data_IF_463437469775
#
_entry.id   IF_463437469775
#
_cell.length_a   1.000
_cell.length_b   1.000
_cell.length_c   1.000
_cell.angle_alpha   90.00
_cell.angle_beta   90.00
_cell.angle_gamma   90.00
#
_symmetry.space_group_name_H-M   'P 1'
#
loop_
_entity.id
_entity.type
_entity.pdbx_description
1 polymer ?
#
# COMPACT_ATOMS: atom_id res chain seq x y z
N UNK A 1 17.54 27.96 -0.13
CA UNK A 1 15.94 27.69 -0.28
C UNK A 1 16.53 25.84 0.27
N UNK A 2 15.76 25.61 1.54
CA UNK A 2 16.06 24.67 1.52
C UNK A 2 16.16 23.09 0.90
N UNK A 3 17.01 22.72 1.59
CA UNK A 3 17.53 21.54 0.91
C UNK A 3 16.13 20.33 1.10
N UNK A 4 15.76 20.51 1.57
CA UNK A 4 14.53 19.62 2.09
C UNK A 4 13.36 19.90 1.06
N UNK A 5 13.50 21.19 0.72
CA UNK A 5 12.05 21.56 -0.25
C UNK A 5 12.46 21.50 -1.43
N UNK A 6 13.79 21.66 -1.14
CA UNK A 6 14.31 21.60 -3.34
C UNK A 6 13.79 19.54 -3.60
N UNK A 7 14.49 19.06 -2.35
CA UNK A 7 14.02 17.19 -2.50
C UNK A 7 12.44 16.81 -2.46
N UNK A 8 11.82 17.49 -1.59
CA UNK A 8 10.42 16.93 -1.93
C UNK A 8 9.87 17.87 -3.07
N UNK A 9 10.16 18.73 -4.08
CA UNK A 9 9.95 19.44 -5.16
C UNK A 9 11.01 17.99 -6.41
N UNK A 10 11.69 17.73 -6.46
CA UNK A 10 12.13 16.76 -6.89
C UNK A 10 11.66 15.10 -6.81
N UNK A 11 11.41 14.82 -5.48
CA UNK A 11 10.22 13.43 -5.48
C UNK A 11 8.80 13.59 -6.07
N UNK A 12 8.43 14.71 -5.42
CA UNK A 12 7.22 15.22 -6.54
C UNK A 12 7.62 14.99 -8.22
N UNK A 13 8.50 15.73 -8.43
CA UNK A 13 8.41 15.68 -10.21
C UNK A 13 9.10 14.31 -10.61
N UNK A 14 9.46 13.07 -9.77
CA UNK A 14 9.55 12.05 -10.26
C UNK A 14 8.16 11.05 -10.12
N UNK A 15 7.45 11.50 -8.85
CA UNK A 15 6.15 10.72 -9.52
C UNK A 15 5.47 11.19 -10.71
N UNK A 16 5.11 12.42 -10.78
CA UNK A 16 4.70 12.83 -11.99
C UNK A 16 4.72 12.09 -13.30
N UNK A 17 6.24 12.71 -13.23
CA UNK A 17 6.92 11.50 -14.64
C UNK A 17 6.33 9.91 -14.28
N UNK A 18 6.37 9.19 -13.00
CA UNK A 18 5.94 8.01 -13.29
C UNK A 18 4.65 7.74 -13.61
N UNK A 19 3.23 8.68 -13.10
CA UNK A 19 2.10 8.40 -13.51
C UNK A 19 1.85 9.16 -15.08
N UNK A 20 2.60 10.22 -15.61
CA UNK A 20 2.83 10.28 -17.16
C UNK A 20 3.04 9.19 -18.08
N UNK A 21 4.01 8.35 -17.24
CA UNK A 21 4.76 7.55 -17.92
C UNK A 21 3.38 6.46 -18.21
N UNK A 22 3.00 5.70 -17.52
CA UNK A 22 2.26 4.63 -16.99
C UNK A 22 0.99 4.75 -18.21
N UNK A 23 0.23 6.12 -17.61
CA UNK A 23 -0.83 6.53 -18.27
C UNK A 23 -0.39 6.44 -19.90
N UNK A 24 0.70 6.63 -20.62
CA UNK A 24 0.82 6.84 -21.97
C UNK A 24 0.91 5.44 -22.45
N UNK A 25 2.14 4.71 -21.56
CA UNK A 25 2.37 2.99 -21.85
C UNK A 25 0.83 2.26 -22.06
N UNK A 26 -0.17 2.57 -20.55
CA UNK A 26 -1.22 1.86 -20.86
C UNK A 26 -2.03 2.19 -21.87
N UNK A 27 -2.57 3.35 -22.36
CA UNK A 27 -2.92 3.86 -23.57
C UNK A 27 -2.31 2.65 -25.03
N UNK A 28 -1.29 3.33 -24.96
CA UNK A 28 -0.84 2.40 -26.13
C UNK A 28 -0.33 1.35 -26.40
N UNK A 29 -0.11 -0.05 -25.08
CA UNK A 29 -0.95 -0.88 -24.99
C UNK A 29 -1.79 -1.55 -25.22
N UNK A 30 -3.00 -0.81 -24.54
CA UNK A 30 -4.16 -1.12 -25.19
C UNK A 30 -4.88 -1.12 -26.20
N UNK A 31 -4.35 -0.03 -26.76
CA UNK A 31 -4.48 0.20 -28.31
C UNK A 31 -4.10 -0.74 -29.50
N UNK A 32 -3.06 -1.06 -29.20
CA UNK A 32 -1.92 -1.90 -29.47
C UNK A 32 -2.12 -3.83 -29.45
N UNK A 33 -2.80 -3.80 -28.41
CA UNK A 33 -3.27 -5.17 -28.02
C UNK A 33 -4.68 -5.55 -28.40
N UNK A 34 -5.50 -4.37 -28.61
CA UNK A 34 -7.21 -4.20 -29.72
C UNK A 34 -7.05 -4.73 -31.11
N UNK A 35 -6.13 -3.66 -31.33
CA UNK A 35 -5.38 -3.19 -32.92
C UNK A 35 -4.96 -4.89 -33.27
N UNK A 36 -3.66 -5.50 -32.72
CA UNK A 36 -3.22 -6.65 -33.07
C UNK A 36 -3.31 -7.78 -32.39
N UNK A 37 -4.90 -7.92 -31.55
CA UNK A 37 -5.21 -9.29 -30.78
C UNK A 37 -4.21 -10.29 -30.25
N UNK A 38 -4.41 -9.20 -29.56
CA UNK A 38 -2.99 -9.85 -28.02
C UNK A 38 -3.61 -9.73 -26.91
N UNK A 39 -4.22 -10.81 -26.37
CA UNK A 39 -4.55 -10.44 -25.26
C UNK A 39 -3.47 -10.26 -23.83
N UNK A 40 -2.45 -10.71 -24.25
CA UNK A 40 -1.23 -10.69 -22.66
C UNK A 40 -0.94 -8.96 -23.29
N UNK A 41 -0.98 -8.81 -24.19
CA UNK A 41 -0.62 -7.32 -24.37
C UNK A 41 -2.00 -6.33 -23.47
N UNK A 42 -2.75 -7.03 -23.95
CA UNK A 42 -4.11 -5.85 -23.31
C UNK A 42 -4.33 -6.30 -22.40
N UNK A 43 -3.99 -7.82 -21.40
CA UNK A 43 -4.18 -7.74 -19.99
C UNK A 43 -2.99 -6.78 -19.19
N UNK A 44 -1.60 -6.50 -19.68
CA UNK A 44 -0.67 -5.96 -19.15
C UNK A 44 -1.07 -4.43 -19.21
N UNK A 45 -1.63 -3.57 -20.57
CA UNK A 45 -2.20 -2.61 -20.19
C UNK A 45 -3.30 -2.16 -19.40
N UNK A 46 -4.02 -3.07 -19.07
CA UNK A 46 -5.20 -3.21 -18.35
C UNK A 46 -4.48 -3.35 -16.21
N UNK A 47 -3.65 -3.98 -16.69
CA UNK A 47 -2.47 -4.39 -15.17
C UNK A 47 -2.85 -2.66 -14.63
N UNK A 48 -1.78 -1.87 -15.84
CA UNK A 48 -1.55 -0.48 -15.49
C UNK A 48 -2.38 0.89 -15.62
N UNK A 49 -3.68 0.28 -16.58
CA UNK A 49 -4.51 1.32 -16.20
C UNK A 49 -5.37 0.96 -14.54
N UNK A 50 -5.25 -0.18 -13.85
CA UNK A 50 -5.73 -0.87 -12.65
C UNK A 50 -4.32 0.34 -11.83
N UNK A 51 -3.39 0.30 -12.16
CA UNK A 51 -2.57 1.22 -10.89
C UNK A 51 -2.76 2.46 -10.88
N UNK A 52 -3.12 3.23 -11.90
CA UNK A 52 -3.25 4.43 -12.30
C UNK A 52 -4.62 4.63 -11.85
N UNK A 53 -5.50 4.14 -11.67
CA UNK A 53 -6.59 4.21 -10.75
C UNK A 53 -6.50 3.79 -9.20
N UNK A 54 -5.96 3.05 -8.60
CA UNK A 54 -4.92 2.99 -7.57
C UNK A 54 -4.54 4.09 -6.87
N UNK A 55 -3.79 4.80 -7.66
CA UNK A 55 -2.96 5.79 -7.37
C UNK A 55 -3.75 6.85 -7.36
N UNK A 56 -4.34 7.21 -8.06
CA UNK A 56 -5.61 8.12 -8.25
C UNK A 56 -6.42 7.89 -6.70
N UNK A 57 -7.10 7.00 -6.75
CA UNK A 57 -8.04 6.95 -5.66
C UNK A 57 -6.94 7.25 -3.75
N UNK A 58 -6.02 7.10 -4.06
CA UNK A 58 -5.09 6.83 -2.98
C UNK A 58 -4.99 8.74 -2.86
N UNK A 59 -4.92 9.61 -4.02
CA UNK A 59 -4.30 10.58 -4.00
C UNK A 59 -5.62 11.78 -3.76
N UNK A 60 -6.62 11.14 -4.16
CA UNK A 60 -8.09 12.00 -3.14
C UNK A 60 -8.46 11.48 -2.43
N UNK A 61 -8.38 10.27 -1.64
CA UNK A 61 -8.20 9.64 -0.25
C UNK A 61 -7.20 10.62 0.76
N UNK A 62 -5.91 10.76 0.47
CA UNK A 62 -5.32 11.73 1.01
C UNK A 62 -5.11 12.98 0.78
N UNK A 63 -5.60 13.74 -0.04
CA UNK A 63 -6.42 14.90 -0.08
C UNK A 63 -7.40 15.14 0.59
N UNK A 64 -8.33 14.12 1.26
CA UNK A 64 -9.66 14.47 1.68
C UNK A 64 -9.00 14.12 3.44
N UNK A 65 -8.21 12.84 3.51
CA UNK A 65 -7.22 12.99 5.21
C UNK A 65 -6.74 13.94 5.81
N UNK A 66 -6.17 14.72 4.93
CA UNK A 66 -5.84 16.17 5.05
C UNK A 66 -6.83 17.36 5.49
N UNK A 67 -7.44 16.85 5.24
CA UNK A 67 -9.04 17.85 5.99
C UNK A 67 -8.80 18.04 7.52
N UNK A 68 -8.85 18.86 8.12
CA UNK A 68 -8.94 19.22 9.69
C UNK A 68 -10.27 18.59 10.17
N UNK A 69 -10.36 18.22 11.49
CA UNK A 69 -11.36 18.11 12.37
C UNK A 69 -12.29 18.15 12.04
N UNK A 70 -13.60 18.33 12.02
CA UNK A 70 -15.02 19.29 11.96
C UNK A 70 -16.20 18.17 12.97
N UNK A 71 -17.30 19.21 12.75
CA UNK A 71 -18.36 18.92 14.15
C UNK A 71 -19.11 17.75 13.80
N UNK A 72 -18.86 16.98 12.57
CA UNK A 72 -19.12 15.78 12.51
C UNK A 72 -17.84 14.44 12.32
N UNK A 73 -16.79 14.74 12.04
CA UNK A 73 -15.21 14.39 12.05
C UNK A 73 -14.72 14.97 13.11
N UNK A 74 -14.72 14.31 14.94
CA UNK A 74 -14.03 14.73 15.75
C UNK A 74 -12.74 14.56 15.65
N UNK A 75 -12.39 13.02 15.07
CA UNK A 75 -11.63 12.85 14.81
C UNK A 75 -10.35 12.93 13.95
N UNK A 76 -10.84 13.72 12.77
CA UNK A 76 -10.45 13.82 11.64
C UNK A 76 -10.98 13.04 10.60
N UNK A 77 -10.36 13.46 9.27
CA UNK A 77 -10.77 12.62 7.64
C UNK A 77 -9.95 11.49 7.67
N UNK A 78 -9.48 10.96 8.43
CA UNK A 78 -7.81 9.76 8.23
C UNK A 78 -8.24 8.88 7.58
N UNK A 79 -9.11 8.25 7.93
CA UNK A 79 -9.66 6.93 7.37
C UNK A 79 -10.36 7.53 6.00
N UNK A 80 -10.42 8.36 5.58
CA UNK A 80 -10.31 8.43 3.73
C UNK A 80 -9.92 7.96 2.72
N UNK A 81 -8.30 7.87 3.66
CA UNK A 81 -6.89 7.23 2.66
C UNK A 81 -7.57 5.66 2.30
N UNK A 82 -7.89 5.44 3.71
CA UNK A 82 -8.29 3.74 3.55
C UNK A 82 -9.49 3.13 3.05
N UNK A 83 -10.65 4.15 3.02
CA UNK A 83 -11.28 4.26 1.87
C UNK A 83 -11.61 3.92 0.67
N UNK A 84 -10.60 4.84 0.34
CA UNK A 84 -10.50 5.77 -0.97
C UNK A 84 -9.54 4.02 -1.63
N UNK A 85 -8.90 3.57 -0.87
CA UNK A 85 -8.24 2.04 -1.35
C UNK A 85 -8.93 1.23 -1.43
N UNK A 86 -10.12 0.86 -0.21
CA UNK A 86 -10.69 -0.34 -0.62
C UNK A 86 -11.62 0.29 -1.86
N UNK A 87 -12.02 1.30 -2.27
CA UNK A 87 -12.65 1.62 -3.64
C UNK A 87 -11.81 1.10 -5.12
N UNK A 88 -10.36 1.26 -5.16
CA UNK A 88 -9.66 1.68 -5.72
C UNK A 88 -9.75 -0.24 -5.89
N UNK A 89 -9.41 -1.40 -4.71
CA UNK A 89 -9.10 -2.72 -4.83
C UNK A 89 -10.82 -3.30 -5.75
N UNK A 90 -11.86 -2.75 -4.99
CA UNK A 90 -12.98 -3.17 -5.50
C UNK A 90 -12.70 -3.11 -7.27
N UNK A 91 -12.46 -1.96 -8.17
CA UNK A 91 -12.58 -1.36 -9.38
C UNK A 91 -11.27 -2.45 -9.96
N UNK A 92 -10.28 -2.64 -9.32
CA UNK A 92 -9.47 -3.48 -9.62
C UNK A 92 -9.76 -4.54 -9.91
N UNK A 93 -10.09 -5.22 -8.53
CA UNK A 93 -10.66 -6.77 -8.68
C UNK A 93 -11.89 -6.99 -9.86
N UNK A 94 -12.51 -5.88 -10.15
CA UNK A 94 -13.87 -6.31 -11.34
C UNK A 94 -12.67 -6.25 -12.80
N UNK A 95 -11.56 -5.27 -13.07
CA UNK A 95 -10.77 -5.48 -14.26
C UNK A 95 -10.42 -6.75 -14.57
N UNK A 96 -9.87 -6.99 -13.35
CA UNK A 96 -8.55 -8.63 -12.77
C UNK A 96 -9.84 -9.89 -12.90
N UNK A 97 -10.51 -10.01 -13.02
CA UNK A 97 -11.99 -10.70 -13.00
C UNK A 97 -12.25 -10.72 -14.65
N UNK A 98 -12.27 -9.64 -15.34
CA UNK A 98 -12.50 -9.78 -16.54
C UNK A 98 -11.39 -9.87 -17.25
N UNK A 99 -10.45 -9.53 -17.21
CA UNK A 99 -9.07 -10.05 -17.76
C UNK A 99 -8.72 -11.79 -17.63
N UNK A 100 -9.05 -12.24 -16.28
CA UNK A 100 -8.88 -13.72 -16.31
C UNK A 100 -10.21 -14.65 -16.85
N UNK A 101 -11.48 -13.57 -16.70
CA UNK A 101 -12.59 -14.46 -17.95
C UNK A 101 -12.25 -14.26 -19.49
N UNK A 102 -11.86 -13.52 -20.15
CA UNK A 102 -10.83 -12.98 -21.19
C UNK A 102 -10.13 -14.21 -21.82
N UNK A 103 -9.20 -14.06 -20.78
CA UNK A 103 -8.08 -15.15 -21.11
C UNK A 103 -8.14 -16.76 -20.75
N UNK A 104 -8.89 -17.14 -20.11
CA UNK A 104 -9.64 -18.11 -20.02
C UNK A 104 -10.82 -18.51 -21.29
N UNK A 105 -11.59 -17.54 -21.54
CA UNK A 105 -12.19 -17.94 -23.08
C UNK A 105 -11.55 -18.38 -24.07
N UNK A 106 -9.71 -17.32 -24.49
CA UNK A 106 -9.37 -17.23 -25.06
C UNK A 106 -8.11 -18.48 -25.35
N UNK A 107 -8.22 -19.22 -24.26
CA UNK A 107 -7.29 -20.56 -24.16
C UNK A 107 -8.44 -21.49 -24.70
N UNK A 108 -9.56 -21.54 -24.04
CA UNK A 108 -10.92 -22.14 -24.58
C UNK A 108 -11.29 -22.92 -25.64
N UNK A 109 -11.21 -21.64 -26.44
CA UNK A 109 -11.89 -21.53 -27.82
C UNK A 109 -10.62 -21.96 -28.41
N UNK A 110 -9.75 -21.54 -28.23
CA UNK A 110 -8.06 -22.18 -28.99
C UNK A 110 -8.54 -21.08 -29.74
N UNK A 111 -7.75 -20.03 -29.61
CA UNK A 111 -7.99 -18.40 -30.67
C UNK A 111 -6.78 -18.98 -31.23
N UNK A 112 -6.51 -18.79 -32.31
CA UNK A 112 -5.46 -18.55 -33.53
C UNK A 112 -4.87 -17.65 -33.84
N UNK A 113 -5.38 -16.23 -32.97
CA UNK A 113 -4.89 -15.20 -33.53
C UNK A 113 -3.10 -15.26 -32.93
N UNK A 114 -2.62 -14.58 -34.39
CA UNK A 114 -0.84 -14.84 -34.12
C UNK A 114 -0.97 -13.22 -33.91
N UNK A 115 -0.30 -12.68 -32.61
CA UNK A 115 -0.32 -11.29 -32.79
C UNK A 115 0.22 -10.99 -33.41
N UNK A 116 0.48 -9.10 -33.77
CA UNK A 116 1.67 -9.03 -34.46
C UNK A 116 3.15 -8.43 -33.95
N UNK A 117 4.13 -8.95 -34.67
CA UNK A 117 5.57 -8.37 -33.93
C UNK A 117 5.45 -6.78 -33.27
N UNK A 118 4.55 -6.05 -34.04
CA UNK A 118 4.38 -4.83 -33.57
C UNK A 118 4.05 -5.02 -31.83
N UNK A 119 2.82 -5.95 -31.41
CA UNK A 119 3.03 -6.26 -29.74
C UNK A 119 3.52 -6.23 -28.75
N UNK A 120 4.70 -7.65 -30.06
CA UNK A 120 5.46 -7.80 -29.12
C UNK A 120 6.72 -6.52 -28.62
N UNK A 121 7.25 -6.26 -29.51
CA UNK A 121 7.72 -4.70 -29.72
C UNK A 121 7.26 -3.50 -28.80
N UNK A 122 5.88 -3.31 -28.38
CA UNK A 122 5.29 -2.44 -27.42
C UNK A 122 5.02 -3.11 -26.18
N UNK A 123 5.21 -4.40 -25.93
CA UNK A 123 5.46 -5.27 -24.50
C UNK A 123 7.00 -4.95 -24.38
N UNK A 124 7.84 -5.30 -25.13
CA UNK A 124 9.03 -4.71 -24.82
C UNK A 124 9.57 -3.46 -24.47
N UNK A 125 9.08 -2.74 -25.70
CA UNK A 125 9.43 -1.22 -25.17
C UNK A 125 9.34 -0.71 -24.30
N UNK A 126 7.75 -0.87 -23.64
CA UNK A 126 7.28 -0.32 -22.40
C UNK A 126 7.92 -1.16 -21.00
N UNK A 127 8.29 -2.43 -21.18
CA UNK A 127 9.10 -3.20 -20.23
C UNK A 127 10.37 -2.40 -19.87
N UNK A 128 11.38 -1.98 -21.16
CA UNK A 128 12.76 -1.23 -21.16
C UNK A 128 12.19 0.51 -20.15
N UNK A 129 11.10 0.58 -20.80
CA UNK A 129 10.97 2.32 -20.28
C UNK A 129 10.53 1.78 -18.64
N UNK A 130 9.50 1.13 -18.10
CA UNK A 130 9.35 0.71 -16.98
C UNK A 130 10.62 0.34 -16.10
N UNK A 131 11.66 -0.59 -16.67
CA UNK A 131 12.51 -0.58 -15.98
C UNK A 131 13.76 0.23 -16.19
N UNK A 132 13.81 1.04 -16.82
CA UNK A 132 14.21 2.64 -16.79
C UNK A 132 14.06 3.41 -15.75
N UNK A 133 12.04 3.64 -15.56
CA UNK A 133 11.70 4.25 -14.08
C UNK A 133 12.20 3.91 -13.00
N UNK A 134 12.52 2.44 -12.73
CA UNK A 134 12.61 2.21 -11.65
C UNK A 134 13.39 2.15 -11.54
N UNK A 135 15.16 2.31 -12.26
CA UNK A 135 16.29 2.70 -12.23
C UNK A 135 16.64 4.12 -11.69
N UNK A 136 15.91 5.04 -12.19
CA UNK A 136 15.60 6.75 -11.88
C UNK A 136 15.25 6.70 -10.65
N UNK A 137 13.50 6.75 -10.58
CA UNK A 137 13.15 6.33 -9.25
C UNK A 137 13.87 5.65 -7.79
N UNK A 138 14.65 4.84 -7.69
CA UNK A 138 15.56 4.20 -6.96
C UNK A 138 16.29 4.77 -6.85
N UNK A 139 17.35 5.36 -7.75
CA UNK A 139 18.30 5.97 -7.93
C UNK A 139 17.71 7.74 -6.59
N UNK A 140 16.89 8.13 -7.36
CA UNK A 140 16.28 9.64 -7.06
C UNK A 140 15.96 9.07 -5.39
N UNK A 141 15.06 7.71 -4.73
CA UNK A 141 14.86 7.54 -3.68
C UNK A 141 15.91 7.37 -2.71
N UNK A 142 16.95 6.48 -3.26
CA UNK A 142 18.03 6.84 -2.19
C UNK A 142 18.78 8.00 -1.65
N UNK A 143 18.92 8.99 -2.88
CA UNK A 143 19.59 10.32 -2.20
C UNK A 143 18.26 11.26 -1.36
N UNK A 144 16.91 10.99 -1.54
CA UNK A 144 16.18 11.96 -1.13
C UNK A 144 15.36 11.48 0.18
N UNK A 145 15.93 10.20 0.41
CA UNK A 145 15.81 8.71 1.28
C UNK A 145 13.93 8.90 1.70
N UNK A 146 13.35 8.82 0.38
CA UNK A 146 11.81 8.87 0.10
C UNK A 146 11.23 7.12 0.31
N UNK A 147 10.67 6.86 1.15
CA UNK A 147 9.61 5.69 1.43
C UNK A 147 8.85 5.45 0.26
N UNK A 148 7.99 6.69 -0.06
CA UNK A 148 6.98 6.80 -0.67
C UNK A 148 7.68 6.28 -2.32
N UNK A 149 8.85 6.95 -2.31
CA UNK A 149 9.77 6.64 -3.94
C UNK A 149 10.12 5.48 -4.05
N UNK A 150 10.95 4.52 -3.10
CA UNK A 150 11.15 3.00 -2.96
C UNK A 150 9.86 2.66 -3.16
N UNK A 151 8.65 2.72 -2.70
CA UNK A 151 7.84 1.84 -3.16
C UNK A 151 7.47 1.90 -4.99
N UNK A 152 6.87 3.42 -5.47
CA UNK A 152 6.93 3.48 -6.48
C UNK A 152 7.83 2.83 -7.84
N UNK A 153 9.21 2.84 -6.92
CA UNK A 153 10.09 2.52 -7.96
C UNK A 153 10.03 0.63 -8.07
N UNK A 154 9.56 0.42 -7.09
CA UNK A 154 9.74 -1.29 -6.76
C UNK A 154 8.21 -1.79 -7.44
N UNK A 155 7.26 -1.19 -7.76
CA UNK A 155 5.80 -1.04 -8.55
C UNK A 155 6.18 -1.06 -10.42
N UNK A 156 7.20 0.03 -10.18
CA UNK A 156 7.68 0.26 -11.86
C UNK A 156 8.25 -1.13 -11.81
N UNK A 157 9.33 -1.81 -11.07
CA UNK A 157 10.11 -3.35 -11.69
C UNK A 157 9.55 -4.38 -11.69
N UNK A 158 7.90 -4.00 -10.83
CA UNK A 158 7.57 -5.03 -11.06
C UNK A 158 5.97 -5.51 -12.33
N UNK A 159 6.16 -4.03 -12.88
CA UNK A 159 5.45 -4.05 -13.67
C UNK A 159 6.31 -4.36 -14.91
N UNK A 160 7.30 -3.26 -15.45
CA UNK A 160 7.96 -4.47 -15.99
C UNK A 160 8.50 -5.93 -15.98
N UNK A 161 8.30 -6.69 -15.20
CA UNK A 161 8.48 -8.28 -15.36
C UNK A 161 6.67 -8.27 -15.97
N UNK A 162 5.83 -7.78 -15.67
CA UNK A 162 4.76 -8.47 -16.01
C UNK A 162 4.71 -7.91 -17.94
N UNK A 163 5.57 -7.08 -18.19
CA UNK A 163 5.68 -6.64 -19.56
C UNK A 163 6.66 -7.42 -20.40
N UNK A 164 7.64 -7.73 -19.79
CA UNK A 164 8.10 -8.98 -20.19
C UNK A 164 7.55 -10.01 -20.18
N UNK A 165 6.86 -10.58 -19.07
CA UNK A 165 5.61 -11.87 -19.63
C UNK A 165 5.19 -11.68 -20.87
N UNK A 166 4.36 -10.53 -20.84
CA UNK A 166 3.62 -10.15 -21.94
C UNK A 166 4.14 -10.39 -23.44
N UNK A 167 5.69 -9.99 -23.68
CA UNK A 167 6.40 -9.96 -24.62
C UNK A 167 6.62 -11.16 -24.84
N UNK A 168 7.01 -12.45 -23.99
CA UNK A 168 6.95 -13.79 -24.14
C UNK A 168 6.38 -14.14 -24.76
N UNK A 169 4.77 -13.67 -24.44
CA UNK A 169 3.95 -14.49 -24.57
C UNK A 169 3.70 -13.96 -26.34
N UNK A 170 3.49 -13.23 -26.63
CA UNK A 170 3.33 -12.33 -27.95
C UNK A 170 4.31 -13.39 -28.74
N UNK A 171 5.65 -13.22 -28.08
CA UNK A 171 6.22 -14.10 -29.31
C UNK A 171 6.65 -15.22 -29.49
N UNK A 172 6.55 -16.23 -28.55
CA UNK A 172 6.20 -17.71 -28.58
C UNK A 172 4.67 -18.08 -28.88
N UNK A 173 3.63 -16.92 -29.23
CA UNK A 173 2.47 -17.39 -29.66
C UNK A 173 2.71 -17.18 -31.44
N UNK A 174 3.99 -16.77 -31.59
CA UNK A 174 4.16 -16.73 -33.55
C UNK A 174 5.06 -18.35 -33.63
N UNK A 175 5.56 -18.50 -32.64
CA UNK A 175 6.32 -20.46 -32.90
C UNK A 175 5.40 -21.33 -32.88
N UNK A 176 4.51 -21.42 -33.38
CA UNK A 176 3.63 -22.64 -33.70
C UNK A 176 2.78 -22.82 -31.86
N UNK A 177 2.99 -21.51 -31.43
CA UNK A 177 2.45 -22.15 -29.96
C UNK A 177 1.04 -20.79 -29.42
N UNK A 178 0.18 -20.39 -30.36
CA UNK A 178 -0.99 -19.71 -30.40
C UNK A 178 -1.64 -19.19 -28.85
N UNK A 179 -1.32 -20.57 -28.30
CA UNK A 179 -2.33 -20.66 -26.96
C UNK A 179 -1.56 -20.08 -25.69
N UNK A 180 -0.70 -19.78 -26.08
CA UNK A 180 0.74 -19.02 -24.86
C UNK A 180 0.19 -17.67 -24.28
N UNK A 181 0.02 -16.77 -25.48
CA UNK A 181 -0.20 -15.34 -25.15
C UNK A 181 -1.85 -15.41 -24.44
N UNK A 182 -2.42 -15.98 -24.52
CA UNK A 182 -4.09 -16.23 -23.91
C UNK A 182 -3.43 -16.63 -22.55
N UNK A 183 -2.87 -17.61 -22.44
CA UNK A 183 -2.37 -17.89 -20.80
C UNK A 183 -1.61 -17.49 -19.73
N UNK A 184 -0.57 -16.42 -21.14
CA UNK A 184 0.06 -15.49 -20.20
C UNK A 184 -0.88 -14.24 -19.87
N UNK A 185 -2.01 -13.76 -20.69
CA UNK A 185 -3.08 -13.02 -20.31
C UNK A 185 -4.19 -13.53 -18.96
N UNK A 186 -4.12 -14.66 -19.23
CA UNK A 186 -4.80 -15.14 -17.88
C UNK A 186 -3.83 -15.25 -16.41
N UNK A 187 -2.18 -15.52 -16.35
CA UNK A 187 -1.66 -15.54 -15.49
C UNK A 187 -1.81 -13.76 -15.04
N UNK A 188 -1.67 -13.02 -16.01
CA UNK A 188 -1.64 -10.97 -16.07
C UNK A 188 -2.85 -10.92 -15.21
N UNK A 189 -4.09 -11.54 -15.28
CA UNK A 189 -5.23 -11.62 -14.43
C UNK A 189 -5.06 -11.68 -13.09
N UNK A 190 -4.82 -13.60 -13.00
CA UNK A 190 -4.47 -13.54 -11.60
C UNK A 190 -3.94 -12.35 -10.68
N UNK A 191 -2.38 -11.94 -11.18
CA UNK A 191 -1.90 -11.01 -10.55
C UNK A 191 -2.38 -10.17 -10.07
N UNK A 192 -3.54 -9.41 -10.76
CA UNK A 192 -4.17 -8.14 -10.91
C UNK A 192 -5.08 -8.52 -9.55
N UNK A 193 -5.81 -9.47 -9.79
CA UNK A 193 -6.42 -10.09 -8.81
C UNK A 193 -6.20 -10.22 -7.54
N UNK A 194 -4.77 -11.01 -7.86
CA UNK A 194 -4.09 -10.96 -6.02
C UNK A 194 -3.76 -9.34 -5.31
N UNK A 195 -3.22 -8.48 -6.23
CA UNK A 195 -3.18 -7.31 -6.15
C UNK A 195 -4.11 -6.85 -5.68
N UNK A 196 -5.35 -6.84 -6.29
CA UNK A 196 -6.45 -6.30 -5.72
C UNK A 196 -7.07 -6.93 -4.33
N UNK A 197 -6.99 -8.10 -4.29
CA UNK A 197 -7.05 -8.72 -2.90
C UNK A 197 -6.57 -8.74 -2.37
N UNK A 198 -5.00 -7.73 -1.71
CA UNK A 198 -4.01 -7.46 -1.16
C UNK A 198 -4.70 -6.30 -0.39
N UNK A 199 -4.47 -5.32 -1.45
CA UNK A 199 -4.58 -4.42 -1.29
C UNK A 199 -6.70 -3.84 -0.38
N UNK A 200 -7.50 -4.92 -0.68
CA UNK A 200 -8.59 -5.13 -0.31
C UNK A 200 -8.43 -5.55 1.32
N UNK A 201 -7.52 -7.02 1.56
CA UNK A 201 -7.31 -7.37 2.74
C UNK A 201 -6.56 -6.46 3.70
N UNK A 202 -5.56 -5.93 3.63
CA UNK A 202 -5.02 -4.75 4.22
C UNK A 202 -6.01 -3.25 4.34
N UNK A 203 -7.06 -2.86 3.40
CA UNK A 203 -7.34 -1.63 3.95
C UNK A 203 -8.81 -2.27 4.76
N UNK A 204 -9.39 -3.39 4.82
CA UNK A 204 -10.26 -4.06 5.92
C UNK A 204 -9.55 -4.23 7.04
N UNK A 205 -9.15 -4.48 6.98
CA UNK A 205 -7.54 -4.96 8.38
C UNK A 205 -7.98 -3.49 9.13
N UNK A 206 -7.10 -2.78 8.21
CA UNK A 206 -7.32 -1.09 9.04
C UNK A 206 -8.28 -0.67 9.18
N UNK A 207 -9.45 -0.74 8.31
CA UNK A 207 -10.67 -0.06 8.85
C UNK A 207 -11.84 -0.96 9.61
N UNK A 208 -11.22 -2.26 10.38
CA UNK A 208 -11.29 -3.12 11.47
C UNK A 208 -10.72 -2.86 12.36
N UNK A 209 -10.08 -1.31 12.80
CA UNK A 209 -8.91 -1.55 13.77
C UNK A 209 -7.84 -2.59 13.78
N UNK A 210 -7.77 -3.37 12.83
CA UNK A 210 -6.55 -3.79 13.12
C UNK A 210 -5.04 -3.57 12.50
N UNK A 211 -4.04 -3.94 13.77
CA UNK A 211 -3.08 -3.56 14.03
C UNK A 211 -2.13 -4.83 13.99
N UNK A 212 -0.83 -5.07 13.62
CA UNK A 212 0.46 -6.03 13.40
C UNK A 212 0.90 -6.17 14.70
N UNK A 213 0.85 -7.54 15.58
CA UNK A 213 1.40 -7.57 16.88
C UNK A 213 2.70 -7.40 17.15
N UNK A 214 3.19 -7.74 15.88
CA UNK A 214 4.75 -7.21 15.41
C UNK A 214 5.07 -5.88 15.83
N UNK A 215 4.57 -4.99 15.19
CA UNK A 215 4.43 -3.54 15.76
C UNK A 215 4.00 -2.84 17.26
N UNK A 216 3.63 -3.73 17.57
CA UNK A 216 3.07 -3.75 19.01
C UNK A 216 4.00 -3.86 20.06
N UNK A 217 5.03 -4.58 19.76
CA UNK A 217 6.41 -5.02 21.02
C UNK A 217 6.91 -3.80 21.10
N UNK A 218 7.37 -3.26 20.10
CA UNK A 218 8.40 -1.97 20.55
C UNK A 218 8.03 -1.40 21.48
N UNK A 219 6.29 -0.75 21.61
CA UNK A 219 5.33 -0.07 22.29
C UNK A 219 5.20 -0.53 23.67
N UNK A 220 5.41 -2.20 23.58
CA UNK A 220 5.40 -2.79 25.36
C UNK A 220 6.67 -2.02 25.52
N UNK A 221 7.57 -2.09 25.15
CA UNK A 221 9.34 -2.34 25.65
C UNK A 221 9.51 -0.83 26.42
N UNK A 222 9.37 0.32 25.19
CA UNK A 222 9.30 1.93 25.42
C UNK A 222 8.51 2.23 26.62
N UNK A 223 7.19 1.59 27.00
CA UNK A 223 6.35 1.90 27.98
C UNK A 223 6.56 1.17 29.53
N UNK A 224 7.22 0.38 29.14
CA UNK A 224 8.58 -0.93 30.91
C UNK A 224 9.64 -0.29 31.03
N UNK A 225 9.85 1.08 30.15
CA UNK A 225 11.46 1.82 30.75
C UNK A 225 11.32 2.84 30.71
N UNK A 226 9.65 3.33 31.76
CA UNK A 226 9.33 4.30 32.36
C UNK A 226 9.22 3.59 33.81
N UNK A 227 10.04 4.34 34.48
CA UNK A 227 10.64 3.55 35.90
C UNK A 227 8.83 3.71 36.59
N UNK A 228 8.38 4.57 36.84
CA UNK A 228 7.26 5.53 37.73
C UNK A 228 5.71 3.53 37.10
N UNK A 229 5.97 3.04 36.05
CA UNK A 229 5.03 2.65 35.78
C UNK A 229 5.38 1.24 36.33
N UNK A 230 4.30 0.06 37.23
CA UNK A 230 4.42 -0.85 38.06
C UNK A 230 4.17 -1.76 37.24
N UNK A 231 3.66 -1.49 36.25
CA UNK A 231 2.58 -2.77 35.11
C UNK A 231 2.36 -2.13 33.65
N UNK A 232 2.49 -2.92 33.08
CA UNK A 232 1.87 -2.31 31.49
C UNK A 232 0.58 -3.43 31.49
N UNK A 233 -0.76 -3.03 31.29
CA UNK A 233 -1.83 -3.83 31.60
C UNK A 233 -2.29 -4.30 30.27
N UNK A 234 -2.54 -3.39 29.63
CA UNK A 234 -3.23 -3.30 28.38
C UNK A 234 -2.36 -2.43 27.33
N UNK A 235 -2.36 -2.77 26.26
CA UNK A 235 -1.70 -2.03 24.68
C UNK A 235 -2.65 -2.09 23.51
N UNK A 236 -3.06 -0.94 22.87
CA UNK A 236 -4.02 -1.43 21.73
C UNK A 236 -3.42 -0.15 20.88
N UNK A 237 -3.47 -0.47 19.28
CA UNK A 237 -2.94 0.38 18.90
C UNK A 237 -3.96 0.26 17.20
N UNK A 238 -4.23 1.13 16.83
CA UNK A 238 -5.10 0.85 15.37
C UNK A 238 -4.39 2.27 14.31
N UNK A 239 -4.56 1.52 13.00
CA UNK A 239 -4.00 2.37 11.71
C UNK A 239 -5.34 3.59 11.84
N UNK A 240 -5.10 4.78 11.10
CA UNK A 240 -6.20 6.04 11.32
C UNK A 240 -5.59 6.41 9.89
N UNK A 241 -5.86 5.96 8.86
CA UNK A 241 -5.23 6.46 7.46
C UNK A 241 -3.63 5.88 7.34
N UNK A 242 -2.63 6.54 7.41
CA UNK A 242 -1.50 7.17 7.51
C UNK A 242 -0.98 7.03 8.87
N UNK A 243 -2.02 7.52 9.99
CA UNK A 243 -1.19 7.74 11.05
C UNK A 243 -1.51 6.45 12.28
N UNK A 244 -0.98 6.26 13.18
CA UNK A 244 -1.06 5.60 14.37
C UNK A 244 -1.69 6.02 15.45
N UNK A 245 -2.50 5.23 16.06
CA UNK A 245 -3.40 6.12 17.50
C UNK A 245 -3.38 4.73 18.48
N UNK A 246 -2.27 5.17 19.25
CA UNK A 246 -2.31 4.16 20.83
C UNK A 246 -3.13 4.20 21.64
N UNK A 247 -3.40 3.51 22.64
CA UNK A 247 -4.15 3.40 23.64
C UNK A 247 -3.31 2.37 24.79
N UNK A 248 -3.18 3.05 25.76
CA UNK A 248 -1.82 2.24 26.43
C UNK A 248 -2.84 1.98 28.73
N UNK A 249 -2.83 1.27 28.53
CA UNK A 249 -3.00 0.78 29.98
C UNK A 249 -2.08 0.81 31.20
N UNK A 250 -1.42 1.47 31.65
CA UNK A 250 -0.67 1.33 33.16
C UNK A 250 -1.45 1.35 34.30
N UNK A 251 -0.55 0.66 35.36
CA UNK A 251 -0.90 0.79 36.55
C UNK A 251 0.01 1.51 37.27
N UNK A 252 0.23 2.33 37.96
CA UNK A 252 1.21 3.24 38.81
C UNK A 252 0.82 2.83 40.36
N UNK A 253 1.81 3.23 41.55
CA UNK A 253 1.63 3.24 43.09
C UNK A 253 0.25 3.84 43.23
N UNK A 254 -0.46 3.34 44.54
CA UNK A 254 -1.84 3.50 44.88
C UNK A 254 -1.77 5.11 45.71
N UNK A 255 -0.58 5.29 45.90
CA UNK A 255 -0.15 6.55 46.73
C UNK A 255 0.47 8.15 46.28
N UNK A 256 0.21 7.42 45.16
CA UNK A 256 0.72 8.79 43.98
C UNK A 256 -0.77 9.46 43.43
N UNK A 257 -0.71 10.86 43.92
CA UNK A 257 -1.87 11.74 44.01
C UNK A 257 -2.36 11.92 42.67
N UNK A 258 -3.74 12.42 41.78
CA UNK A 258 -4.03 12.16 40.43
C UNK A 258 -3.01 12.83 39.71
N UNK A 259 -2.50 14.48 40.27
CA UNK A 259 -1.41 14.83 39.85
C UNK A 259 -0.14 13.98 39.69
N UNK A 260 0.63 13.39 39.97
CA UNK A 260 1.65 12.67 39.84
C UNK A 260 0.90 11.51 38.81
N UNK A 261 0.08 10.68 39.12
CA UNK A 261 -0.43 9.35 38.29
C UNK A 261 -0.68 10.12 36.27
N UNK A 262 -0.80 11.66 36.46
CA UNK A 262 -0.80 12.38 35.22
C UNK A 262 0.62 13.06 34.36
N UNK A 263 1.22 12.96 35.54
CA UNK A 263 2.71 13.59 34.86
C UNK A 263 3.66 11.73 34.50
N UNK A 264 3.21 10.64 35.05
CA UNK A 264 3.56 9.39 34.60
C UNK A 264 2.59 9.34 33.27
N UNK A 265 1.45 9.71 33.28
CA UNK A 265 1.32 9.11 32.16
C UNK A 265 1.23 10.39 30.52
N UNK A 266 2.05 11.47 31.01
CA UNK A 266 2.53 12.35 29.98
C UNK A 266 3.77 11.85 29.66
N UNK A 267 4.86 11.23 30.56
CA UNK A 267 6.07 10.56 30.55
C UNK A 267 5.82 9.40 29.32
N UNK A 268 4.84 8.68 29.88
CA UNK A 268 4.39 7.63 28.87
C UNK A 268 3.75 8.15 27.35
N UNK A 269 3.05 8.76 27.37
CA UNK A 269 2.64 9.63 26.14
C UNK A 269 3.80 10.37 25.64
N UNK A 270 4.87 10.57 26.30
CA UNK A 270 5.80 11.26 25.30
C UNK A 270 6.85 10.82 24.88
N UNK A 271 7.26 9.23 25.76
CA UNK A 271 7.86 8.01 25.08
C UNK A 271 7.82 7.85 23.68
N UNK A 272 6.33 7.57 23.60
CA UNK A 272 5.54 6.44 22.94
C UNK A 272 6.00 7.59 21.08
N UNK A 273 5.48 8.95 21.71
CA UNK A 273 5.39 9.65 20.33
C UNK A 273 6.93 10.25 19.76
N UNK A 274 7.72 9.90 21.00
CA UNK A 274 9.37 10.52 20.34
C UNK A 274 9.98 9.39 19.86
N UNK A 275 10.11 8.23 20.31
CA UNK A 275 10.42 6.80 19.99
C UNK A 275 9.86 6.21 18.70
N UNK A 276 8.50 6.43 18.48
CA UNK A 276 7.72 6.01 17.60
C UNK A 276 7.03 6.99 16.26
N UNK A 277 6.74 6.71 15.46
CA UNK A 277 5.97 7.46 14.38
C UNK A 277 4.30 7.46 14.76
N UNK A 278 4.12 7.98 15.94
CA UNK A 278 2.55 7.83 16.51
C UNK A 278 2.17 9.05 16.72
N UNK A 279 0.85 9.61 16.04
CA UNK A 279 0.49 10.71 16.09
C UNK A 279 -0.20 11.15 17.76
N UNK A 280 -1.06 10.00 17.81
CA UNK A 280 -1.79 10.14 18.88
C UNK A 280 -1.64 8.69 20.15
N UNK A 281 -1.83 9.21 21.12
CA UNK A 281 -1.48 8.82 22.49
C UNK A 281 -2.64 9.13 23.63
N UNK A 282 -2.91 8.13 24.22
CA UNK A 282 -4.17 7.86 25.60
C UNK A 282 -3.82 6.92 26.36
N UNK A 283 -3.13 7.63 27.80
CA UNK A 283 -2.31 6.39 28.87
C UNK A 283 -3.77 6.46 29.20
N UNK A 284 -4.92 5.58 30.31
CA UNK A 284 -5.09 5.40 31.23
C UNK A 284 -4.64 5.02 32.40
N UNK A 285 -4.66 5.80 33.28
CA UNK A 285 -3.65 5.28 34.53
C UNK A 285 -4.83 4.56 35.69
N UNK A 286 -4.05 3.37 35.91
CA UNK A 286 -5.03 2.50 37.46
C UNK A 286 -3.87 2.40 38.51
N UNK A 287 -4.65 2.30 39.41
CA UNK A 287 -3.94 1.40 40.82
C UNK A 287 -3.58 0.35 40.46
N UNK A 288 -2.10 0.55 40.97
CA UNK A 288 -1.58 -1.33 41.23
C UNK A 288 -2.51 -2.13 42.12
N UNK A 289 -3.44 -2.95 41.71
CA UNK A 289 -4.01 -3.84 42.73
C UNK A 289 -3.10 -4.80 43.38
N UNK A 290 -2.87 -3.83 44.74
CA UNK A 290 -1.91 -5.40 45.92
C UNK A 290 -3.28 -6.34 45.79
N UNK A 291 -2.83 -7.42 45.52
CA UNK A 291 -3.76 -8.41 45.64
C UNK A 291 -3.11 -8.92 47.00
N UNK A 292 -3.73 -8.01 48.56
CA UNK A 292 -3.26 -9.02 49.59
C UNK A 292 -3.58 -10.28 49.41
N UNK A 293 -3.55 -11.27 49.00
CA UNK A 293 -3.84 -12.63 49.42
C UNK A 293 -4.18 -12.80 51.02
N UNK A 294 -5.46 -13.05 50.62
CA UNK A 294 -6.23 -13.77 51.86
C UNK A 294 -4.98 -15.42 52.65
N UNK A 295 -4.86 -14.56 53.39
CA UNK A 295 -3.88 -15.21 54.76
C UNK A 295 -5.03 -15.85 55.29
N UNK A 296 -6.23 -16.52 55.21
CA UNK A 296 -6.90 -17.61 55.42
C UNK A 296 -6.53 -18.71 56.04
N UNK A 297 -5.99 -19.13 56.92
CA UNK A 297 -5.41 -20.39 57.08
C UNK A 297 -5.87 -21.71 56.91
#
# INVERSE_FOLDING_TARGET
MNDQTANLKRGEKGAILNIAAYLILAAVKLAIGLIYHSEALRADGLNNATDIVASLAVLIGLRISQRPADSDHAYGHYRAETISSLIASFIMMAVGIEVLIGGAKAVVSGTEAEPSYIAAWTALGSAIVMYGMYVYNSRLANRIKSSALHAAAKDSRSDAYVSIGAFIGVITARFHLPWIDPVIAFLIGIIICKTAWDIFKDASHSLTDGFDLKDLEPYKHTVKEVKEVSRLKDVKARYLGSTVHVEIIITVDPGLSVKEGHEVADEVEYAIKHEHDVTHVHVHVEPEVINKDHETN
#
